data_IF_222304846220
#
_entry.id   IF_222304846220
#
_cell.length_a   1.000
_cell.length_b   1.000
_cell.length_c   1.000
_cell.angle_alpha   90.00
_cell.angle_beta   90.00
_cell.angle_gamma   90.00
#
_symmetry.space_group_name_H-M   'P 1'
#
loop_
_entity.id
_entity.type
_entity.pdbx_description
1 polymer ?
#
# COMPACT_ATOMS: atom_id res chain seq x y z
N UNK A 1 -101.54 -21.82 -3.16
CA UNK A 1 -100.19 -21.12 -3.25
C UNK A 1 -99.32 -21.62 -2.97
N UNK A 2 -99.04 -22.69 -3.36
CA UNK A 2 -98.44 -24.04 -2.71
C UNK A 2 -97.41 -24.31 -4.09
N UNK A 3 -97.76 -24.04 -5.28
CA UNK A 3 -97.05 -24.37 -6.46
C UNK A 3 -95.66 -23.55 -6.58
N UNK A 4 -95.94 -22.41 -6.44
CA UNK A 4 -94.99 -21.09 -7.26
C UNK A 4 -93.75 -21.42 -6.15
N UNK A 5 -93.83 -21.70 -4.69
CA UNK A 5 -92.92 -21.53 -3.51
C UNK A 5 -92.19 -22.76 -4.20
N UNK A 6 -92.84 -24.29 -4.31
CA UNK A 6 -91.75 -25.15 -4.73
C UNK A 6 -91.12 -24.91 -5.91
N UNK A 7 -91.21 -24.03 -6.99
CA UNK A 7 -90.66 -24.21 -8.13
C UNK A 7 -89.71 -23.23 -7.59
N UNK A 8 -89.91 -22.08 -7.14
CA UNK A 8 -89.08 -21.01 -6.38
C UNK A 8 -87.50 -22.09 -5.80
N UNK A 9 -88.16 -22.84 -4.58
CA UNK A 9 -87.21 -23.32 -3.86
C UNK A 9 -86.56 -24.62 -4.84
N UNK A 10 -86.71 -24.92 -5.98
CA UNK A 10 -86.48 -25.82 -6.42
C UNK A 10 -85.35 -25.20 -7.62
N UNK A 11 -85.71 -24.65 -8.49
CA UNK A 11 -84.96 -23.25 -9.04
C UNK A 11 -83.71 -22.86 -8.00
N UNK A 12 -83.87 -22.72 -6.93
CA UNK A 12 -82.94 -21.96 -5.78
C UNK A 12 -81.91 -23.77 -5.34
N UNK A 13 -82.57 -24.90 -5.35
CA UNK A 13 -81.93 -26.07 -5.12
C UNK A 13 -81.33 -26.09 -6.31
N UNK A 14 -81.27 -26.10 -7.00
CA UNK A 14 -80.31 -26.51 -8.99
C UNK A 14 -79.62 -25.55 -8.89
N UNK A 15 -79.75 -24.57 -8.63
CA UNK A 15 -78.97 -22.99 -8.54
C UNK A 15 -77.63 -23.06 -7.88
N UNK A 16 -77.92 -23.82 -6.64
CA UNK A 16 -77.07 -24.13 -5.74
C UNK A 16 -76.01 -25.46 -6.23
N UNK A 17 -76.40 -26.48 -6.30
CA UNK A 17 -76.19 -27.86 -7.12
C UNK A 17 -75.44 -27.27 -7.96
N UNK A 18 -76.01 -26.62 -8.92
CA UNK A 18 -75.17 -25.98 -10.26
C UNK A 18 -73.19 -25.03 -9.62
N UNK A 19 -73.66 -24.46 -8.75
CA UNK A 19 -72.55 -23.68 -8.14
C UNK A 19 -72.01 -24.40 -7.43
N UNK A 20 -72.09 -25.39 -6.45
CA UNK A 20 -71.30 -26.60 -6.15
C UNK A 20 -70.36 -27.16 -6.85
N UNK A 21 -70.79 -27.81 -8.33
CA UNK A 21 -70.43 -28.23 -9.04
C UNK A 21 -69.58 -27.09 -10.15
N UNK A 22 -69.56 -26.12 -10.30
CA UNK A 22 -68.90 -25.23 -10.67
C UNK A 22 -67.75 -24.78 -9.69
N UNK A 23 -67.52 -24.94 -8.51
CA UNK A 23 -66.64 -24.67 -7.81
C UNK A 23 -66.28 -26.08 -7.59
N UNK A 24 -66.10 -27.26 -7.81
CA UNK A 24 -65.39 -28.46 -7.91
C UNK A 24 -64.92 -28.53 -9.14
N UNK A 25 -65.60 -28.23 -10.28
CA UNK A 25 -65.27 -28.50 -11.71
C UNK A 25 -64.07 -27.28 -11.98
N UNK A 26 -64.00 -26.17 -11.56
CA UNK A 26 -63.04 -24.57 -11.41
C UNK A 26 -61.84 -25.55 -10.97
N UNK A 27 -62.03 -25.80 -9.11
CA UNK A 27 -60.40 -26.19 -8.38
C UNK A 27 -59.99 -27.23 -9.26
N UNK A 28 -60.69 -28.24 -10.20
CA UNK A 28 -60.02 -29.55 -10.81
C UNK A 28 -59.30 -29.12 -12.24
N UNK A 29 -59.65 -28.13 -12.68
CA UNK A 29 -59.51 -27.55 -13.91
C UNK A 29 -58.28 -26.48 -13.89
N UNK A 30 -58.52 -25.76 -12.77
CA UNK A 30 -57.43 -25.16 -11.93
C UNK A 30 -55.89 -25.41 -11.89
N UNK A 31 -56.31 -26.72 -11.19
CA UNK A 31 -55.09 -27.68 -10.85
C UNK A 31 -54.67 -28.47 -12.26
N UNK A 32 -55.37 -28.87 -13.14
CA UNK A 32 -54.90 -29.27 -14.10
C UNK A 32 -54.58 -28.62 -15.13
N UNK A 33 -54.78 -26.94 -15.45
CA UNK A 33 -54.09 -25.79 -16.33
C UNK A 33 -53.11 -24.96 -15.69
N UNK A 34 -52.89 -25.12 -14.45
CA UNK A 34 -51.89 -24.53 -13.46
C UNK A 34 -51.08 -25.61 -13.11
N UNK A 35 -51.06 -26.80 -12.87
CA UNK A 35 -50.45 -28.31 -12.52
C UNK A 35 -49.46 -28.35 -13.89
N UNK A 36 -49.77 -28.24 -14.73
CA UNK A 36 -49.34 -28.97 -15.69
C UNK A 36 -47.93 -28.08 -16.34
N UNK A 37 -48.38 -26.97 -15.61
CA UNK A 37 -46.69 -25.84 -16.38
C UNK A 37 -45.89 -25.90 -15.17
N UNK A 38 -46.34 -26.43 -13.68
CA UNK A 38 -45.43 -25.61 -12.42
C UNK A 38 -44.48 -27.48 -11.88
N UNK A 39 -44.76 -28.46 -12.62
CA UNK A 39 -44.28 -29.65 -12.23
C UNK A 39 -43.49 -30.06 -13.09
N UNK A 40 -43.02 -29.34 -14.76
CA UNK A 40 -41.96 -29.35 -15.08
C UNK A 40 -41.17 -27.94 -14.92
N UNK A 41 -41.31 -26.69 -14.09
CA UNK A 41 -40.63 -26.18 -13.68
C UNK A 41 -40.26 -26.00 -12.08
N UNK A 42 -40.25 -27.30 -11.50
CA UNK A 42 -39.57 -27.80 -9.93
C UNK A 42 -38.25 -27.93 -10.62
N UNK A 43 -37.45 -27.89 -11.56
CA UNK A 43 -35.74 -28.53 -12.20
C UNK A 43 -35.32 -27.04 -12.80
N UNK A 44 -35.91 -25.77 -12.54
CA UNK A 44 -35.51 -24.58 -13.04
C UNK A 44 -34.25 -24.71 -12.25
N UNK A 45 -33.77 -24.72 -11.07
CA UNK A 45 -32.68 -25.19 -10.14
C UNK A 45 -32.05 -26.04 -10.94
N UNK A 46 -32.29 -27.10 -11.97
CA UNK A 46 -31.25 -28.36 -11.86
C UNK A 46 -30.83 -27.93 -13.53
N UNK A 47 -31.35 -27.02 -14.28
CA UNK A 47 -30.89 -26.42 -15.67
C UNK A 47 -29.46 -25.32 -15.86
N UNK A 48 -30.36 -24.74 -14.39
CA UNK A 48 -28.67 -23.26 -14.08
C UNK A 48 -28.44 -23.23 -13.05
N UNK A 49 -28.19 -24.92 -12.73
CA UNK A 49 -26.95 -25.70 -11.58
C UNK A 49 -25.81 -25.50 -12.22
N UNK A 50 -25.29 -24.52 -12.62
CA UNK A 50 -23.79 -24.34 -13.20
C UNK A 50 -22.91 -25.45 -11.67
N UNK A 51 -22.93 -26.62 -12.51
CA UNK A 51 -22.43 -27.79 -11.80
C UNK A 51 -20.60 -27.26 -11.73
N UNK A 52 -20.51 -26.79 -11.09
CA UNK A 52 -18.91 -26.28 -10.81
C UNK A 52 -18.38 -27.50 -10.55
N UNK A 53 -18.04 -28.60 -11.00
CA UNK A 53 -16.88 -29.84 -10.60
C UNK A 53 -16.22 -29.28 -9.49
N UNK A 54 -16.23 -30.00 -8.45
CA UNK A 54 -15.49 -29.65 -7.25
C UNK A 54 -14.08 -29.32 -7.99
N UNK A 55 -13.64 -28.06 -7.49
CA UNK A 55 -12.44 -27.77 -7.92
C UNK A 55 -11.48 -28.42 -7.78
N UNK A 56 -10.68 -29.04 -9.00
CA UNK A 56 -9.56 -30.10 -8.54
C UNK A 56 -8.91 -29.74 -7.34
N UNK A 57 -8.76 -30.72 -6.69
CA UNK A 57 -7.84 -30.19 -4.95
C UNK A 57 -6.76 -29.72 -4.74
N UNK A 58 -6.23 -28.48 -5.17
CA UNK A 58 -4.91 -28.06 -5.34
C UNK A 58 -4.01 -29.15 -5.08
N UNK A 59 -3.11 -29.17 -6.36
CA UNK A 59 -2.01 -29.99 -6.35
C UNK A 59 -1.12 -29.93 -5.08
N UNK A 60 -1.29 -30.78 -3.99
CA UNK A 60 -0.51 -30.24 -2.74
C UNK A 60 1.21 -29.91 -3.32
N UNK A 61 1.23 -30.19 -4.40
CA UNK A 61 2.68 -29.65 -5.04
C UNK A 61 2.90 -28.32 -5.44
N UNK A 62 1.87 -27.87 -6.00
CA UNK A 62 1.42 -26.38 -5.68
C UNK A 62 1.02 -25.81 -4.79
N UNK A 63 0.65 -26.17 -4.09
CA UNK A 63 0.37 -25.26 -2.55
C UNK A 63 1.37 -24.75 -1.64
N UNK A 64 2.73 -24.84 -1.91
CA UNK A 64 3.78 -24.93 -1.13
C UNK A 64 4.48 -23.46 -2.50
N UNK A 65 3.84 -22.77 -3.45
CA UNK A 65 4.51 -22.04 -3.88
C UNK A 65 4.87 -22.52 -5.66
N UNK A 66 4.22 -21.72 -6.35
CA UNK A 66 5.06 -21.59 -7.88
C UNK A 66 3.65 -22.31 -9.28
N UNK A 67 3.48 -21.31 -10.14
CA UNK A 67 2.48 -21.50 -10.92
C UNK A 67 2.84 -22.40 -11.84
N UNK A 68 1.90 -23.66 -12.09
CA UNK A 68 2.42 -24.63 -12.68
C UNK A 68 3.66 -24.27 -14.16
N UNK A 69 4.97 -24.71 -14.13
CA UNK A 69 5.94 -24.48 -14.94
C UNK A 69 6.25 -23.27 -15.66
N UNK A 70 6.16 -22.09 -14.50
CA UNK A 70 6.67 -20.94 -15.14
C UNK A 70 8.18 -21.35 -14.28
N UNK A 71 9.77 -20.82 -14.37
CA UNK A 71 10.64 -21.08 -13.63
C UNK A 71 10.51 -19.53 -12.49
N UNK A 72 11.46 -19.77 -11.60
CA UNK A 72 11.46 -18.53 -11.25
C UNK A 72 12.94 -17.74 -11.79
N UNK A 73 12.84 -15.76 -11.80
CA UNK A 73 14.54 -15.37 -12.18
C UNK A 73 15.34 -15.26 -11.85
N UNK A 74 16.15 -15.19 -12.64
CA UNK A 74 17.37 -15.74 -12.32
C UNK A 74 18.04 -14.18 -12.33
N UNK A 75 19.50 -13.88 -12.17
CA UNK A 75 20.46 -12.75 -12.19
C UNK A 75 20.33 -12.46 -13.63
N UNK A 76 19.95 -13.00 -14.66
CA UNK A 76 19.81 -12.97 -16.24
C UNK A 76 18.72 -12.57 -17.01
N UNK A 77 17.59 -12.70 -15.87
CA UNK A 77 16.16 -12.43 -16.33
C UNK A 77 15.85 -10.84 -15.74
N UNK A 78 16.46 -10.38 -14.54
CA UNK A 78 15.84 -9.21 -13.82
C UNK A 78 16.97 -8.46 -13.76
N UNK A 79 16.80 -7.36 -13.23
CA UNK A 79 17.85 -6.00 -12.61
C UNK A 79 17.05 -5.31 -11.80
N UNK A 80 17.69 -4.94 -10.76
CA UNK A 80 17.22 -4.10 -9.92
C UNK A 80 17.87 -2.45 -9.96
N UNK A 81 17.14 -1.44 -10.04
CA UNK A 81 17.27 0.09 -10.01
C UNK A 81 16.42 0.71 -8.79
N UNK A 82 17.02 1.90 -8.58
CA UNK A 82 16.40 3.15 -8.09
C UNK A 82 15.61 4.00 -9.06
N UNK A 83 14.24 4.13 -8.98
CA UNK A 83 13.84 5.49 -9.68
C UNK A 83 14.94 6.77 -9.53
N UNK A 84 15.24 7.40 -10.26
CA UNK A 84 15.56 8.49 -10.49
C UNK A 84 14.76 8.90 -11.03
N UNK A 85 14.08 10.08 -10.53
CA UNK A 85 13.54 11.18 -10.97
C UNK A 85 13.98 11.80 -12.59
N UNK A 86 14.83 11.47 -13.10
CA UNK A 86 14.93 11.34 -14.02
C UNK A 86 14.71 10.54 -15.24
N UNK A 87 13.82 10.06 -15.54
CA UNK A 87 12.92 8.95 -16.67
C UNK A 87 14.30 8.47 -17.24
N UNK A 88 14.25 7.61 -17.86
CA UNK A 88 14.62 6.82 -18.90
C UNK A 88 15.66 6.63 -19.19
N UNK A 89 17.29 5.89 -17.97
CA UNK A 89 18.41 5.77 -18.58
C UNK A 89 18.03 4.58 -19.61
N UNK A 90 17.31 4.03 -20.70
CA UNK A 90 17.58 3.21 -21.35
C UNK A 90 18.29 3.50 -22.61
N UNK A 91 19.90 3.88 -22.57
CA UNK A 91 20.39 3.74 -23.17
C UNK A 91 20.35 2.77 -24.44
N UNK A 92 19.32 2.73 -25.27
CA UNK A 92 19.21 1.56 -26.68
C UNK A 92 19.61 2.46 -27.98
N UNK A 93 21.14 2.66 -28.55
CA UNK A 93 21.23 3.28 -30.13
C UNK A 93 20.83 2.68 -30.75
N UNK A 94 20.24 3.15 -31.90
CA UNK A 94 19.74 3.01 -33.36
C UNK A 94 18.31 2.87 -33.62
N UNK A 95 18.12 4.07 -34.49
CA UNK A 95 18.26 4.36 -35.68
C UNK A 95 17.05 5.59 -36.10
N UNK A 96 17.86 6.60 -36.69
CA UNK A 96 17.43 7.85 -37.29
C UNK A 96 16.13 7.87 -38.05
N UNK A 97 14.82 8.48 -37.81
CA UNK A 97 14.42 8.88 -39.10
C UNK A 97 13.62 10.30 -38.21
N UNK A 98 13.53 11.43 -38.82
CA UNK A 98 13.36 13.26 -38.63
C UNK A 98 11.49 13.33 -39.40
N UNK A 99 10.75 13.74 -38.11
CA UNK A 99 9.50 14.33 -38.69
C UNK A 99 8.76 15.01 -37.20
N UNK A 100 8.08 16.13 -37.66
CA UNK A 100 8.09 17.04 -36.54
C UNK A 100 6.74 16.99 -36.63
N UNK A 101 5.82 17.66 -35.05
CA UNK A 101 4.73 18.56 -34.50
C UNK A 101 3.89 18.20 -33.86
N UNK A 102 3.58 18.38 -32.67
CA UNK A 102 2.63 19.12 -32.24
C UNK A 102 1.64 18.05 -31.38
N UNK A 103 1.22 17.92 -30.42
CA UNK A 103 0.25 19.23 -29.44
C UNK A 103 0.17 18.83 -27.82
N UNK A 104 0.31 20.20 -26.85
CA UNK A 104 0.28 20.13 -25.50
C UNK A 104 -1.26 18.93 -25.17
N UNK A 105 -1.58 18.32 -24.11
CA UNK A 105 -2.51 18.94 -23.12
C UNK A 105 -2.08 18.32 -21.32
N UNK A 106 -2.22 19.62 -20.37
CA UNK A 106 -1.94 19.35 -18.85
C UNK A 106 -3.13 18.32 -18.91
N UNK A 107 -2.68 17.05 -17.82
CA UNK A 107 -3.73 17.13 -16.82
C UNK A 107 -3.81 16.68 -15.68
N UNK A 108 -3.73 17.28 -14.54
CA UNK A 108 -3.51 18.37 -12.78
C UNK A 108 -3.86 16.27 -12.28
N UNK A 109 -3.04 15.86 -11.75
CA UNK A 109 -3.67 14.94 -10.38
C UNK A 109 -2.50 15.18 -9.28
N UNK A 110 -4.05 16.19 -8.09
CA UNK A 110 -3.75 16.97 -7.12
C UNK A 110 -3.41 15.47 -6.53
N UNK A 111 -2.00 15.47 -5.03
CA UNK A 111 -2.07 14.79 -4.17
C UNK A 111 -1.56 15.73 -3.37
N UNK A 112 -2.27 16.32 -2.04
CA UNK A 112 -1.73 17.30 -1.15
C UNK A 112 -0.89 16.49 -0.52
N UNK A 113 0.16 16.94 -0.23
CA UNK A 113 1.13 17.47 1.13
C UNK A 113 0.94 16.62 2.34
N UNK A 114 1.65 15.79 3.20
CA UNK A 114 2.63 16.28 4.45
C UNK A 114 4.01 16.15 4.19
N UNK A 115 4.68 17.78 4.99
CA UNK A 115 5.92 17.10 5.46
C UNK A 115 7.32 17.18 4.91
N UNK A 116 7.48 18.12 4.32
CA UNK A 116 8.95 18.89 3.79
C UNK A 116 10.22 18.46 4.14
N UNK A 117 11.03 17.97 2.93
CA UNK A 117 12.17 18.24 2.85
C UNK A 117 12.42 18.48 1.52
N UNK A 118 12.10 19.94 1.14
CA UNK A 118 12.56 20.88 0.05
C UNK A 118 14.13 21.08 0.10
N UNK A 119 15.05 19.65 -0.65
CA UNK A 119 16.02 19.74 -0.88
C UNK A 119 16.85 18.58 -1.50
N UNK A 120 15.67 18.39 -2.62
CA UNK A 120 16.16 17.36 -3.21
C UNK A 120 17.52 18.11 -4.40
N UNK A 121 18.79 17.82 -3.89
CA UNK A 121 19.61 18.08 -5.16
C UNK A 121 19.73 17.09 -5.97
N UNK A 122 20.00 17.93 -7.17
CA UNK A 122 19.65 16.98 -8.36
C UNK A 122 20.84 16.10 -8.80
N UNK A 123 21.01 14.98 -8.26
CA UNK A 123 21.80 14.03 -8.75
C UNK A 123 21.81 12.59 -7.29
N UNK A 124 20.73 12.31 -7.54
CA UNK A 124 20.41 10.56 -7.03
C UNK A 124 20.96 10.30 -5.64
N UNK A 125 20.95 11.29 -5.04
CA UNK A 125 21.28 12.02 -3.65
C UNK A 125 19.70 12.18 -2.87
N UNK A 126 19.39 11.52 -1.36
CA UNK A 126 18.37 11.43 -0.64
C UNK A 126 18.67 12.56 0.80
N UNK A 127 18.21 13.50 1.01
CA UNK A 127 18.37 13.79 2.67
C UNK A 127 17.50 14.29 3.24
N UNK A 128 17.11 13.37 4.45
CA UNK A 128 16.74 12.93 5.57
C UNK A 128 17.02 13.40 6.86
N UNK A 129 15.94 13.89 7.72
CA UNK A 129 16.42 14.09 9.00
C UNK A 129 16.51 12.80 10.01
N UNK A 130 17.07 12.86 11.52
CA UNK A 130 17.26 11.41 11.85
C UNK A 130 15.56 11.44 12.55
N UNK A 131 14.74 10.47 12.38
CA UNK A 131 13.39 10.16 13.21
C UNK A 131 12.59 10.67 11.94
N UNK A 132 12.56 10.68 10.89
CA UNK A 132 12.14 11.11 9.37
C UNK A 132 11.93 10.06 8.50
N UNK A 133 11.22 9.70 7.85
CA UNK A 133 10.90 9.13 6.54
C UNK A 133 12.07 8.84 5.53
N UNK A 134 12.78 8.52 4.88
CA UNK A 134 12.71 8.43 3.46
C UNK A 134 12.23 7.26 2.74
N UNK A 135 11.98 7.66 1.56
CA UNK A 135 11.10 6.93 0.69
C UNK A 135 12.28 6.64 -0.57
N UNK A 136 11.84 5.93 -0.81
CA UNK A 136 12.71 5.25 -2.13
C UNK A 136 11.90 4.45 -2.63
N UNK A 137 11.94 4.71 -4.58
CA UNK A 137 10.98 3.96 -5.51
C UNK A 137 11.81 2.58 -6.12
N UNK A 138 11.76 1.71 -5.57
CA UNK A 138 12.51 0.61 -6.28
C UNK A 138 11.70 0.08 -7.53
N UNK A 139 12.80 -0.09 -8.78
CA UNK A 139 12.44 -0.79 -9.74
C UNK A 139 12.94 -2.17 -10.38
N UNK A 140 12.00 -2.85 -10.37
CA UNK A 140 12.43 -4.58 -10.83
C UNK A 140 12.43 -4.62 -11.98
N UNK A 141 12.81 -4.70 -12.95
CA UNK A 141 12.94 -5.01 -14.37
C UNK A 141 13.20 -5.81 -15.26
N UNK A 142 12.12 -6.75 -15.93
CA UNK A 142 12.38 -7.92 -16.88
C UNK A 142 13.08 -7.38 -18.11
N UNK A 143 14.54 -8.32 -18.08
CA UNK A 143 15.40 -8.11 -19.03
C UNK A 143 15.70 -9.43 -20.50
N UNK A 144 14.93 -10.37 -20.02
CA UNK A 144 15.24 -11.53 -20.70
C UNK A 144 14.15 -12.07 -21.84
N UNK A 145 14.08 -12.91 -22.55
CA UNK A 145 13.04 -13.53 -22.99
C UNK A 145 12.09 -14.45 -22.68
N UNK A 146 12.42 -15.24 -21.84
CA UNK A 146 11.81 -16.13 -20.88
C UNK A 146 11.06 -15.66 -19.93
N UNK A 147 9.65 -15.74 -20.24
CA UNK A 147 8.81 -15.81 -18.69
C UNK A 147 9.21 -16.66 -17.43
N UNK A 148 9.19 -15.56 -16.17
CA UNK A 148 9.90 -15.91 -14.70
C UNK A 148 8.95 -15.65 -13.78
N UNK A 149 8.79 -16.15 -12.14
CA UNK A 149 8.47 -15.72 -11.47
C UNK A 149 9.13 -14.71 -10.37
N UNK A 150 9.39 -13.63 -10.45
CA UNK A 150 10.09 -13.21 -9.20
C UNK A 150 8.83 -12.18 -7.60
N UNK A 151 9.90 -12.89 -6.71
CA UNK A 151 9.13 -12.69 -5.34
C UNK A 151 9.44 -11.20 -5.34
N UNK A 152 8.56 -10.52 -5.36
CA UNK A 152 8.69 -9.35 -4.74
C UNK A 152 7.70 -8.42 -3.79
N UNK A 153 8.41 -9.59 -2.73
CA UNK A 153 8.00 -8.75 -1.07
C UNK A 153 8.75 -7.95 -0.67
N UNK A 154 8.55 -7.48 0.32
CA UNK A 154 9.91 -6.74 0.85
C UNK A 154 10.74 -6.85 1.60
N UNK A 155 10.91 -8.30 1.89
CA UNK A 155 11.45 -9.05 2.67
C UNK A 155 12.29 -9.58 1.70
N UNK A 156 12.06 -9.75 0.64
CA UNK A 156 12.73 -10.21 -0.56
C UNK A 156 13.14 -9.47 -1.89
N UNK A 157 12.42 -8.59 -2.34
CA UNK A 157 13.15 -6.77 -2.80
C UNK A 157 13.34 -5.93 -1.68
N UNK A 158 14.72 -6.47 -0.88
CA UNK A 158 14.77 -5.71 0.22
C UNK A 158 15.72 -4.81 0.19
N UNK A 159 15.49 -3.55 0.92
CA UNK A 159 16.12 -2.08 1.10
C UNK A 159 17.55 -2.55 2.00
N UNK A 160 18.50 -2.03 1.78
CA UNK A 160 19.66 -2.44 3.05
C UNK A 160 20.49 -1.35 3.05
N UNK A 161 20.66 -0.39 3.94
CA UNK A 161 21.40 0.46 4.07
C UNK A 161 22.76 0.34 4.77
N UNK A 162 23.78 1.44 4.48
CA UNK A 162 25.01 0.74 5.28
C UNK A 162 25.78 2.23 5.00
N UNK A 163 26.30 2.20 6.74
CA UNK A 163 26.76 3.67 7.06
C UNK A 163 28.18 3.30 6.33
N UNK A 164 28.48 4.79 5.49
CA UNK A 164 29.64 5.08 4.75
C UNK A 164 31.22 5.45 5.81
N UNK A 165 30.56 5.93 6.67
CA UNK A 165 31.85 5.75 7.65
C UNK A 165 32.24 4.93 8.32
N UNK A 166 31.47 3.52 8.61
CA UNK A 166 32.14 2.24 9.26
C UNK A 166 32.08 0.92 8.14
N UNK A 167 31.36 0.84 7.41
CA UNK A 167 31.00 -0.18 6.13
C UNK A 167 29.87 -0.68 6.65
N UNK A 168 29.42 -0.57 8.11
CA UNK A 168 28.09 -1.78 8.87
C UNK A 168 26.93 -1.31 7.89
N UNK A 169 26.31 -2.27 7.80
CA UNK A 169 24.37 -2.26 7.77
C UNK A 169 23.99 -1.86 8.81
N UNK A 170 23.59 -1.27 9.00
CA UNK A 170 22.55 -0.08 9.62
C UNK A 170 20.92 -0.67 9.60
N UNK A 171 20.41 -1.01 8.20
CA UNK A 171 19.18 -1.64 7.95
C UNK A 171 19.15 -2.47 7.49
N UNK A 172 18.08 -2.97 7.71
CA UNK A 172 17.65 -4.55 6.08
C UNK A 172 16.59 -4.79 6.06
N UNK A 173 15.89 -3.97 5.19
CA UNK A 173 14.40 -4.99 5.05
C UNK A 173 13.69 -6.06 5.11
N UNK A 174 14.77 -7.11 5.03
CA UNK A 174 14.65 -8.63 4.63
C UNK A 174 15.18 -8.89 6.09
N UNK A 175 14.94 -8.24 6.74
CA UNK A 175 15.32 -8.60 8.59
C UNK A 175 13.84 -9.16 8.83
N UNK A 176 12.39 -8.56 8.42
CA UNK A 176 11.17 -8.67 8.52
C UNK A 176 10.18 -9.63 7.82
N UNK A 177 10.08 -10.80 7.72
CA UNK A 177 9.52 -11.90 7.17
C UNK A 177 8.33 -10.91 6.56
N UNK A 178 7.62 -11.30 5.07
CA UNK A 178 6.76 -11.09 4.45
C UNK A 178 6.22 -12.07 4.24
N UNK A 179 4.50 -11.89 3.60
CA UNK A 179 4.00 -12.40 2.56
C UNK A 179 4.50 -12.77 1.05
N UNK A 180 4.61 -13.46 0.27
CA UNK A 180 5.14 -13.26 -0.77
C UNK A 180 4.32 -13.15 -1.41
N UNK A 181 5.09 -12.11 -2.59
CA UNK A 181 4.48 -11.01 -3.54
C UNK A 181 5.30 -11.92 -5.24
N UNK A 182 4.69 -12.75 -5.65
CA UNK A 182 4.64 -13.64 -7.21
C UNK A 182 4.42 -12.41 -7.91
N UNK A 183 5.48 -11.63 -8.68
CA UNK A 183 4.95 -11.87 -10.24
C UNK A 183 5.27 -11.93 -11.26
N UNK A 184 4.14 -12.04 -11.98
CA UNK A 184 4.79 -12.89 -13.56
C UNK A 184 5.71 -11.75 -14.58
N UNK A 185 6.67 -12.52 -14.90
CA UNK A 185 7.50 -10.91 -15.39
C UNK A 185 7.47 -11.48 -16.51
N UNK A 186 7.07 -10.72 -18.16
CA UNK A 186 6.97 -11.51 -19.24
C UNK A 186 7.61 -9.70 -19.92
N UNK A 187 8.03 -9.98 -21.21
CA UNK A 187 8.32 -8.58 -22.31
C UNK A 187 8.63 -7.24 -21.55
N UNK A 188 9.75 -7.34 -21.32
CA UNK A 188 10.29 -6.14 -20.58
C UNK A 188 9.27 -5.61 -19.76
N UNK A 189 8.05 -6.61 -18.74
CA UNK A 189 7.60 -5.75 -17.88
C UNK A 189 8.50 -5.03 -16.84
N UNK A 190 8.19 -3.96 -16.23
CA UNK A 190 8.76 -3.50 -15.08
C UNK A 190 7.61 -3.20 -13.78
N UNK A 191 8.32 -3.61 -12.50
CA UNK A 191 7.57 -3.12 -11.34
C UNK A 191 8.36 -2.28 -10.62
N UNK A 192 7.19 -1.67 -10.23
CA UNK A 192 7.65 -0.32 -9.50
C UNK A 192 7.22 -0.32 -8.31
N UNK A 193 7.66 0.03 -7.04
CA UNK A 193 7.40 -0.24 -5.60
C UNK A 193 8.03 1.05 -4.48
N UNK A 194 6.98 1.75 -3.74
CA UNK A 194 8.12 2.54 -3.14
C UNK A 194 8.35 1.71 -1.56
N UNK A 195 9.83 1.81 -1.18
CA UNK A 195 10.04 1.57 -0.14
C UNK A 195 10.29 2.49 0.91
N UNK A 196 10.03 2.59 2.49
CA UNK A 196 10.63 3.52 3.38
C UNK A 196 11.13 2.87 4.38
N UNK A 197 12.32 4.02 4.84
CA UNK A 197 13.18 3.68 6.17
C UNK A 197 12.81 5.02 6.81
N UNK A 198 12.79 4.45 7.99
CA UNK A 198 12.84 5.63 9.07
C UNK A 198 13.73 5.83 9.60
N UNK A 199 14.53 6.02 8.95
CA UNK A 199 15.97 6.25 10.17
C UNK A 199 16.43 5.70 11.19
N UNK A 200 16.14 4.51 11.20
CA UNK A 200 15.97 3.30 12.67
C UNK A 200 17.19 2.10 12.10
N UNK A 201 17.57 1.77 12.95
CA UNK A 201 18.58 0.56 13.12
C UNK A 201 17.86 -0.52 12.85
N UNK A 202 17.77 -1.42 12.51
CA UNK A 202 17.33 -2.74 11.89
C UNK A 202 18.41 -3.76 11.16
N UNK A 203 19.12 -4.64 11.75
CA UNK A 203 19.98 -5.38 10.87
C UNK A 203 19.41 -6.86 10.61
N UNK A 204 19.21 -6.97 11.99
CA UNK A 204 19.09 -9.13 11.56
C UNK A 204 17.81 -9.69 12.03
N UNK A 205 16.90 -8.56 13.00
CA UNK A 205 16.03 -8.86 13.67
C UNK A 205 14.65 -8.04 13.15
N UNK A 206 13.76 -8.69 13.03
CA UNK A 206 12.51 -7.53 12.71
C UNK A 206 12.31 -6.41 14.47
N UNK A 207 12.40 -5.09 13.94
CA UNK A 207 12.50 -4.48 15.22
C UNK A 207 10.73 -3.52 14.65
N UNK A 208 9.84 -3.72 15.82
CA UNK A 208 8.27 -3.53 15.31
C UNK A 208 8.32 -2.36 16.93
N UNK A 209 9.25 -1.99 17.79
CA UNK A 209 8.82 -1.30 18.77
C UNK A 209 9.18 0.22 18.57
N UNK A 210 8.00 0.98 18.99
CA UNK A 210 8.12 2.53 18.61
C UNK A 210 9.46 3.47 19.42
N UNK A 211 10.32 2.65 19.98
CA UNK A 211 11.38 3.18 20.82
C UNK A 211 12.83 3.11 20.35
N UNK A 212 12.82 2.75 18.88
CA UNK A 212 13.67 2.01 18.08
C UNK A 212 14.61 3.38 18.11
N UNK A 213 15.88 2.40 18.30
CA UNK A 213 16.97 3.36 17.88
C UNK A 213 17.46 3.99 16.94
N UNK A 214 17.33 5.13 16.81
CA UNK A 214 17.74 5.84 15.37
C UNK A 214 19.09 6.20 15.19
N UNK A 215 19.36 5.55 13.69
CA UNK A 215 20.97 6.15 13.36
C UNK A 215 21.43 7.62 13.71
N UNK A 216 22.96 7.78 13.42
CA UNK A 216 23.52 8.45 13.91
C UNK A 216 23.24 9.66 12.82
N UNK A 217 23.23 10.61 12.72
CA UNK A 217 23.39 11.54 11.32
C UNK A 217 25.28 11.36 10.92
N UNK A 218 25.20 11.51 9.58
CA UNK A 218 26.14 10.81 8.98
C UNK A 218 26.13 11.15 7.44
N UNK A 219 26.58 10.30 6.41
CA UNK A 219 26.21 10.07 5.44
C UNK A 219 26.12 8.02 5.31
N UNK A 220 25.14 7.98 4.40
CA UNK A 220 24.80 6.26 4.24
C UNK A 220 24.87 5.87 3.29
N UNK A 221 24.76 4.15 2.48
CA UNK A 221 24.59 4.07 0.98
C UNK A 221 23.21 3.38 1.16
N UNK A 222 22.35 3.26 0.39
CA UNK A 222 21.44 2.77 -0.08
C UNK A 222 21.50 1.70 -1.17
N UNK A 223 21.13 0.45 -1.37
CA UNK A 223 21.11 -0.76 -1.88
C UNK A 223 19.96 -1.11 -2.11
N UNK A 224 19.34 -1.62 -3.16
CA UNK A 224 18.43 -2.65 -3.64
C UNK A 224 19.09 -4.30 -3.66
N UNK A 225 18.50 -5.13 -2.84
CA UNK A 225 18.77 -6.63 -3.51
C UNK A 225 17.86 -7.15 -3.66
N UNK A 226 17.45 -8.53 -4.27
CA UNK A 226 16.84 -9.61 -4.41
C UNK A 226 17.14 -11.25 -3.68
N UNK A 227 16.57 -11.28 -2.56
CA UNK A 227 16.85 -12.28 -1.64
C UNK A 227 16.74 -13.65 -2.35
N UNK A 228 15.89 -14.16 -3.02
CA UNK A 228 15.82 -15.38 -3.92
C UNK A 228 16.69 -15.28 -5.15
N UNK A 229 17.03 -14.01 -5.42
CA UNK A 229 18.22 -13.97 -6.62
C UNK A 229 19.51 -13.76 -6.28
N UNK A 230 20.53 -14.53 -6.11
CA UNK A 230 21.50 -14.15 -6.26
C UNK A 230 22.30 -13.21 -7.03
N UNK A 231 22.86 -12.25 -6.23
CA UNK A 231 23.75 -11.52 -7.20
C UNK A 231 22.66 -10.42 -8.31
N UNK A 232 21.78 -10.48 -8.21
CA UNK A 232 21.04 -9.06 -8.21
C UNK A 232 21.24 -7.93 -7.48
N UNK A 233 21.46 -6.93 -7.41
CA UNK A 233 21.56 -5.87 -6.86
C UNK A 233 21.65 -4.38 -7.62
N UNK A 234 21.45 -3.54 -7.09
CA UNK A 234 21.19 -1.91 -7.92
C UNK A 234 22.49 -1.47 -7.47
N UNK A 235 22.47 -0.32 -8.19
CA UNK A 235 23.59 0.42 -7.83
C UNK A 235 23.37 1.12 -6.01
N UNK A 236 24.35 1.71 -5.72
CA UNK A 236 24.70 2.50 -4.08
C UNK A 236 24.12 3.61 -4.40
N UNK A 237 23.08 4.19 -3.74
CA UNK A 237 21.99 5.38 -3.58
C UNK A 237 22.84 6.30 -2.69
N UNK A 238 23.22 7.61 -2.33
CA UNK A 238 23.60 8.13 -1.82
C UNK A 238 22.61 8.51 -0.80
N UNK A 239 22.78 8.97 0.71
CA UNK A 239 21.69 9.35 1.91
C UNK A 239 22.60 10.19 2.31
N UNK A 240 22.48 11.55 2.89
CA UNK A 240 22.58 12.18 3.83
C UNK A 240 21.46 12.30 5.16
N UNK A 241 21.88 11.84 6.45
CA UNK A 241 21.23 11.50 7.78
C UNK A 241 21.30 12.90 8.14
N UNK A 242 20.62 14.04 8.21
CA UNK A 242 20.80 14.79 9.11
C UNK A 242 20.35 14.99 10.56
N UNK A 243 20.85 15.59 11.47
CA UNK A 243 20.23 15.50 12.80
C UNK A 243 18.84 15.91 13.49
N UNK A 244 18.14 15.15 14.06
CA UNK A 244 16.94 15.80 14.45
C UNK A 244 16.50 16.84 14.79
N UNK A 245 15.79 17.76 14.37
CA UNK A 245 15.51 19.34 14.65
C UNK A 245 14.82 19.46 16.34
N UNK A 246 13.92 18.08 16.73
CA UNK A 246 13.57 18.17 17.95
C UNK A 246 14.43 18.30 18.81
N UNK A 247 15.59 17.62 18.63
CA UNK A 247 17.09 18.11 19.92
C UNK A 247 16.98 19.10 20.71
N UNK A 248 17.13 20.03 19.30
CA UNK A 248 17.96 21.46 19.41
C UNK A 248 16.97 22.23 20.49
N UNK A 249 16.22 21.97 20.46
CA UNK A 249 15.25 22.57 21.60
C UNK A 249 15.22 22.74 23.25
N UNK A 250 16.55 21.70 23.34
CA UNK A 250 16.83 21.16 24.90
C UNK A 250 17.84 22.03 25.47
N UNK A 251 18.75 22.07 24.49
CA UNK A 251 20.52 22.38 24.95
C UNK A 251 19.90 24.04 25.27
N UNK A 252 19.08 24.74 25.23
CA UNK A 252 19.48 26.27 25.54
C UNK A 252 19.28 25.99 27.22
N UNK A 253 19.31 26.02 28.11
CA UNK A 253 19.28 26.22 29.01
C UNK A 253 19.67 25.74 30.38
N UNK A 254 21.15 26.50 30.43
CA UNK A 254 21.71 26.11 31.46
C UNK A 254 23.33 27.16 31.31
N UNK A 255 22.60 28.52 30.93
CA UNK A 255 23.74 29.33 31.48
C UNK A 255 23.48 30.02 32.70
N UNK A 256 23.93 29.63 33.62
CA UNK A 256 23.87 30.34 35.00
C UNK A 256 24.74 32.05 35.33
N UNK A 257 24.20 32.57 35.23
CA UNK A 257 24.39 34.20 35.65
C UNK A 257 24.54 34.23 36.64
N UNK A 258 25.13 34.07 37.82
CA UNK A 258 25.13 34.53 39.02
C UNK A 258 25.97 35.74 39.32
N UNK A 259 25.02 36.86 39.19
CA UNK A 259 26.00 38.12 39.44
C UNK A 259 24.72 38.90 40.20
N UNK A 260 25.12 39.47 41.51
CA UNK A 260 24.70 40.30 42.82
C UNK A 260 25.08 41.40 42.22
N UNK A 261 24.13 42.65 43.11
CA UNK A 261 24.66 43.87 43.19
C UNK A 261 24.19 44.74 41.88
N UNK A 262 22.59 46.11 42.39
CA UNK A 262 22.82 46.90 43.20
C UNK A 262 21.45 47.61 43.12
N UNK A 263 20.95 47.25 44.15
CA UNK A 263 19.30 48.48 43.80
C UNK A 263 19.34 49.72 44.40
N UNK A 264 18.62 50.49 44.00
CA UNK A 264 18.29 52.03 44.60
C UNK A 264 19.41 52.93 44.54
N UNK A 265 19.09 54.28 44.67
CA UNK A 265 17.66 55.08 43.80
C UNK A 265 18.52 56.52 44.12
N UNK A 266 18.24 57.32 42.72
CA UNK A 266 18.56 58.89 43.33
C UNK A 266 17.31 59.73 43.81
N UNK A 267 17.56 60.32 44.77
CA UNK A 267 16.83 61.47 44.78
C UNK A 267 17.13 62.83 46.01
N UNK A 268 17.33 64.07 45.27
CA UNK A 268 16.91 65.25 46.37
C UNK A 268 17.75 65.26 48.08
N UNK A 269 18.35 66.51 47.79
CA UNK A 269 18.29 68.06 48.58
C UNK A 269 17.97 68.10 49.87
N UNK A 270 18.89 68.92 50.54
CA UNK A 270 18.86 69.85 51.80
C UNK A 270 19.78 69.72 52.81
N UNK A 271 20.44 70.53 52.46
CA UNK A 271 20.94 72.03 53.70
C UNK A 271 21.06 71.15 55.06
N UNK A 272 22.47 71.56 55.53
CA UNK A 272 22.35 72.03 56.85
C UNK A 272 22.69 72.09 58.31
N UNK A 273 23.62 72.48 58.92
CA UNK A 273 24.16 72.70 60.04
C UNK A 273 24.83 71.97 61.01
N UNK A 274 25.95 72.14 61.83
CA UNK A 274 26.79 72.05 62.84
C UNK A 274 25.99 71.58 64.09
N UNK A 275 26.86 71.11 64.62
CA UNK A 275 27.72 71.22 66.07
C UNK A 275 28.40 69.92 65.93
N UNK A 276 29.62 70.01 67.06
CA UNK A 276 30.21 69.69 68.72
C UNK A 276 31.18 69.17 68.49
N UNK A 277 32.54 69.13 68.91
CA UNK A 277 33.46 68.41 69.70
C UNK A 277 34.75 67.53 68.80
N UNK A 278 36.06 68.14 69.10
CA UNK A 278 36.72 68.32 70.18
C UNK A 278 37.52 69.39 69.36
#
# INVERSE_FOLDING_TARGET
>A
MYRRRRIVALIAAIAALAIVLFVVISDIRFVAAVGGAVNERIHYDDAHAVSRSAVPSPDPSLSTGKTAGIPDCTSNDVTLSFASDDGDSSASASASESGPASASASASGSASASGQADDSDVNGSIVVSSGQSATFTAVLTHTSKQNCLANAASDSEALVITSAATGDVVYDSSACDADPIYLLMRNSDVDRRDLTWTTDEQTDECVTDPSQVLVKPGTYYAQLQLKDVSGVQSQKMTVYVKASSASSAASGSSAGSASASSSASASASGSASASSGE
#
